data_IF_803390393159
#
_entry.id   IF_803390393159
#
_cell.length_a   1.000
_cell.length_b   1.000
_cell.length_c   1.000
_cell.angle_alpha   90.00
_cell.angle_beta   90.00
_cell.angle_gamma   90.00
#
_symmetry.space_group_name_H-M   'P 1'
#
loop_
_entity.id
_entity.type
_entity.pdbx_description
1 polymer ?
#
# COMPACT_ATOMS: atom_id res chain seq x y z
N UNK A 1 9.36 -40.18 -16.87
CA UNK A 1 9.50 -39.40 -16.77
C UNK A 1 8.02 -38.17 -17.27
N UNK A 2 7.19 -37.91 -16.35
CA UNK A 2 6.25 -37.13 -17.03
C UNK A 2 6.55 -35.95 -17.64
N UNK A 3 5.60 -35.76 -18.89
CA UNK A 3 5.86 -34.19 -19.45
C UNK A 3 5.54 -33.52 -18.79
N UNK A 4 5.59 -32.45 -18.36
CA UNK A 4 5.36 -31.31 -17.59
C UNK A 4 4.47 -30.33 -19.08
N UNK A 5 3.29 -30.68 -19.43
CA UNK A 5 2.57 -29.90 -20.32
C UNK A 5 2.83 -28.21 -19.40
N UNK A 6 3.83 -27.66 -20.41
CA UNK A 6 3.38 -25.95 -20.10
C UNK A 6 2.32 -25.58 -20.81
N UNK A 7 1.18 -24.98 -20.14
CA UNK A 7 -0.15 -25.01 -20.64
C UNK A 7 0.41 -23.08 -20.81
N UNK A 8 0.29 -23.24 -22.38
CA UNK A 8 0.18 -21.61 -22.98
C UNK A 8 -0.93 -21.23 -22.71
N UNK A 9 -1.05 -20.12 -21.33
CA UNK A 9 -2.28 -19.98 -20.60
C UNK A 9 -2.03 -18.67 -22.07
N UNK A 10 -3.23 -18.28 -22.68
CA UNK A 10 -3.14 -16.75 -22.85
C UNK A 10 -3.12 -15.19 -21.73
N UNK A 11 -1.83 -14.91 -22.27
CA UNK A 11 -1.99 -14.05 -21.03
C UNK A 11 -2.91 -12.89 -20.94
N UNK A 12 -4.55 -12.91 -20.55
CA UNK A 12 -4.81 -12.49 -20.65
C UNK A 12 -5.29 -10.96 -20.26
N UNK A 13 -6.41 -10.32 -20.87
CA UNK A 13 -6.52 -8.58 -20.28
C UNK A 13 -7.05 -9.20 -18.87
N UNK A 14 -5.91 -8.40 -17.88
CA UNK A 14 -6.14 -8.03 -16.87
C UNK A 14 -6.78 -6.91 -16.12
N UNK A 15 -7.63 -6.94 -15.78
CA UNK A 15 -8.23 -5.21 -15.58
C UNK A 15 -8.77 -5.44 -13.80
N UNK A 16 -7.66 -4.34 -13.16
CA UNK A 16 -7.74 -4.46 -12.07
C UNK A 16 -7.74 -2.65 -11.40
N UNK A 17 -8.46 -2.58 -10.63
CA UNK A 17 -9.03 -1.22 -10.12
C UNK A 17 -7.97 -1.11 -8.82
N UNK A 18 -7.27 -0.25 -8.93
CA UNK A 18 -6.39 0.45 -7.58
C UNK A 18 -7.55 1.38 -7.04
N UNK A 19 -7.76 1.14 -5.56
CA UNK A 19 -8.12 1.82 -4.32
C UNK A 19 -7.60 3.45 -4.07
N UNK A 20 -7.00 4.16 -5.31
CA UNK A 20 -6.62 5.47 -4.96
C UNK A 20 -6.53 6.05 -6.64
N UNK A 21 -7.15 7.18 -6.64
CA UNK A 21 -7.08 8.13 -7.92
C UNK A 21 -5.79 9.03 -8.24
N UNK A 22 -4.89 8.80 -6.99
CA UNK A 22 -3.19 9.79 -7.27
C UNK A 22 -2.24 8.91 -7.76
N UNK A 23 -1.99 9.13 -8.93
CA UNK A 23 -0.94 8.80 -9.85
C UNK A 23 0.20 8.27 -9.00
N UNK A 24 1.09 8.57 -7.98
CA UNK A 24 1.68 8.31 -6.79
C UNK A 24 1.42 6.97 -6.60
N UNK A 25 0.05 6.18 -6.38
CA UNK A 25 0.11 5.04 -6.09
C UNK A 25 -0.38 4.36 -7.05
N UNK A 26 -1.12 4.79 -8.59
CA UNK A 26 -1.21 4.43 -9.35
C UNK A 26 -0.21 3.69 -10.64
N UNK A 27 0.44 5.16 -10.73
CA UNK A 27 1.33 4.29 -12.34
C UNK A 27 2.18 3.48 -11.57
N UNK A 28 2.96 2.87 -10.91
CA UNK A 28 3.62 1.85 -10.00
C UNK A 28 3.33 0.71 -10.39
N UNK A 29 1.77 0.66 -9.57
CA UNK A 29 0.48 -0.68 -10.06
C UNK A 29 0.55 -1.33 -11.68
N UNK A 30 0.11 0.30 -12.43
CA UNK A 30 0.19 0.37 -13.67
C UNK A 30 1.17 -0.48 -14.55
N UNK A 31 2.73 0.25 -14.26
CA UNK A 31 3.65 -0.59 -14.48
C UNK A 31 3.55 -1.86 -13.89
N UNK A 32 3.62 -2.50 -12.73
CA UNK A 32 3.74 -3.45 -12.42
C UNK A 32 3.05 -4.77 -13.16
N UNK A 33 1.85 -4.45 -13.05
CA UNK A 33 0.47 -5.49 -13.81
C UNK A 33 1.08 -5.42 -15.45
N UNK A 34 1.11 -4.50 -15.62
CA UNK A 34 1.77 -4.50 -17.66
C UNK A 34 3.09 -5.58 -17.83
N UNK A 35 4.08 -4.92 -16.99
CA UNK A 35 4.97 -6.11 -17.03
C UNK A 35 4.83 -7.71 -16.58
N UNK A 36 3.88 -7.79 -15.78
CA UNK A 36 3.95 -9.39 -15.42
C UNK A 36 2.92 -10.04 -16.79
N UNK A 37 1.80 -9.16 -17.13
CA UNK A 37 0.83 -9.67 -17.65
C UNK A 37 0.71 -9.72 -19.46
N UNK A 38 1.75 -8.75 -19.56
CA UNK A 38 1.50 -8.21 -21.34
C UNK A 38 0.24 -6.79 -21.18
N UNK A 39 -0.74 -8.00 -21.36
CA UNK A 39 -1.71 -6.92 -21.39
C UNK A 39 -2.82 -6.83 -19.45
N UNK A 40 -2.66 -5.64 -19.14
CA UNK A 40 -3.66 -5.09 -18.16
C UNK A 40 -3.93 -4.05 -18.30
N UNK A 41 -5.38 -3.78 -17.93
CA UNK A 41 -6.08 -2.49 -18.16
C UNK A 41 -5.87 -2.06 -16.71
N UNK A 42 -5.43 -1.06 -16.25
CA UNK A 42 -5.47 -0.49 -14.86
C UNK A 42 -5.71 0.90 -14.47
N UNK A 43 -6.96 0.60 -14.06
CA UNK A 43 -7.64 2.09 -13.67
C UNK A 43 -7.44 2.62 -11.69
N UNK A 44 -7.60 3.74 -11.64
CA UNK A 44 -7.62 4.32 -10.36
C UNK A 44 -9.04 4.75 -9.75
N UNK A 45 -9.42 5.06 -8.39
CA UNK A 45 -10.83 5.24 -8.10
C UNK A 45 -10.42 5.63 -6.85
N UNK A 46 -10.86 6.76 -6.32
CA UNK A 46 -10.81 7.72 -4.95
C UNK A 46 -11.57 6.66 -4.00
N UNK A 47 -10.84 6.06 -2.73
CA UNK A 47 -10.75 5.72 -2.06
C UNK A 47 -10.52 6.12 -0.68
N UNK A 48 -11.03 6.27 0.75
CA UNK A 48 -10.12 6.60 1.66
C UNK A 48 -10.60 4.97 3.01
N UNK A 49 -10.30 5.15 3.80
CA UNK A 49 -9.63 4.44 5.20
C UNK A 49 -10.41 5.58 5.97
N UNK A 50 -11.31 5.35 6.79
CA UNK A 50 -11.63 6.65 7.75
C UNK A 50 -12.28 6.01 9.33
N UNK A 51 -11.95 4.31 9.19
CA UNK A 51 -12.02 4.06 10.57
C UNK A 51 -10.57 3.08 11.44
N UNK A 52 -9.09 3.24 10.34
CA UNK A 52 -8.43 3.36 11.29
C UNK A 52 -7.38 4.88 11.07
N UNK A 53 -6.61 4.90 12.02
CA UNK A 53 -5.82 6.21 12.26
C UNK A 53 -5.13 6.61 10.86
N UNK A 54 -4.71 8.35 10.99
CA UNK A 54 -4.18 8.63 9.78
C UNK A 54 -2.63 8.12 9.49
N UNK A 55 -2.36 7.43 10.72
CA UNK A 55 -0.89 6.51 10.51
C UNK A 55 -1.06 5.82 11.16
N UNK A 56 -1.44 4.57 10.24
CA UNK A 56 -1.46 2.75 11.52
C UNK A 56 -0.29 2.74 11.81
N UNK A 57 0.26 2.02 13.33
CA UNK A 57 0.81 1.80 13.90
C UNK A 57 0.78 0.03 14.04
N UNK A 58 1.61 -0.66 13.68
CA UNK A 58 1.82 -1.87 13.33
C UNK A 58 1.25 -2.72 12.15
N UNK A 59 2.01 -4.16 11.74
CA UNK A 59 1.17 -5.19 10.82
C UNK A 59 0.03 -4.96 10.46
N UNK A 60 -0.72 -5.32 11.71
CA UNK A 60 -2.31 -5.47 11.78
C UNK A 60 -2.97 -4.35 11.49
N UNK A 61 -2.64 -3.20 11.71
CA UNK A 61 -3.55 -1.78 11.42
C UNK A 61 -3.01 -1.51 10.14
N UNK A 62 -2.27 -1.69 9.49
CA UNK A 62 -1.68 -1.35 8.24
C UNK A 62 -2.53 -2.04 7.30
N UNK A 63 -2.45 -3.63 7.73
CA UNK A 63 -3.47 -4.78 6.46
C UNK A 63 -4.75 -3.85 7.17
N UNK A 64 -5.33 -3.68 8.01
CA UNK A 64 -6.55 -3.61 8.35
C UNK A 64 -6.96 -2.23 7.66
N UNK A 65 -6.38 -1.17 7.58
CA UNK A 65 -6.03 0.02 6.45
C UNK A 65 -6.55 -0.26 5.22
N UNK A 66 -5.86 -1.38 4.35
CA UNK A 66 -5.80 -1.59 3.30
C UNK A 66 -7.02 -2.70 3.35
N UNK A 67 -7.53 -3.58 3.97
CA UNK A 67 -8.45 -3.69 3.68
C UNK A 67 -9.88 -2.70 3.66
N UNK A 68 -10.07 -1.81 4.25
CA UNK A 68 -11.14 -1.10 4.53
C UNK A 68 -11.32 -0.29 3.16
N UNK A 69 -9.77 0.62 3.41
CA UNK A 69 -9.63 1.20 1.58
C UNK A 69 -10.72 0.11 0.47
N UNK A 70 -10.73 -1.33 0.61
CA UNK A 70 -11.14 -1.99 -0.65
C UNK A 70 -12.49 -2.30 -0.39
N UNK A 71 -13.19 -1.86 0.79
CA UNK A 71 -14.40 -1.94 1.07
C UNK A 71 -15.24 -0.86 1.04
N UNK A 72 -14.56 0.14 1.77
CA UNK A 72 -14.71 1.45 0.76
C UNK A 72 -15.02 1.78 -0.47
N UNK A 73 -14.31 1.10 -0.98
CA UNK A 73 -14.51 1.33 -2.63
C UNK A 73 -15.82 0.40 -3.00
N UNK A 74 -15.26 -0.59 -3.00
CA UNK A 74 -16.61 -1.82 -3.29
C UNK A 74 -17.89 -1.18 -2.75
N UNK A 75 -18.50 -0.44 -1.23
CA UNK A 75 -19.35 0.04 -0.83
C UNK A 75 -19.95 1.19 -2.08
N UNK A 76 -18.98 1.55 -2.86
CA UNK A 76 -19.67 2.85 -3.44
C UNK A 76 -20.43 2.49 -4.88
N UNK A 77 -20.82 1.29 -4.97
CA UNK A 77 -21.19 0.46 -6.44
C UNK A 77 -21.05 1.21 -8.00
N UNK A 78 -19.27 1.67 -7.92
CA UNK A 78 -18.85 2.37 -8.89
C UNK A 78 -18.33 1.04 -10.04
N UNK A 79 -18.26 -0.62 -8.72
CA UNK A 79 -17.39 -1.67 -9.44
C UNK A 79 -18.49 -2.59 -9.63
N UNK A 80 -17.84 -3.34 -10.73
CA UNK A 80 -18.31 -5.01 -10.84
C UNK A 80 -18.00 -5.40 -9.57
N UNK A 81 -18.92 -6.21 -9.35
CA UNK A 81 -18.87 -7.14 -8.36
C UNK A 81 -17.65 -7.86 -8.35
N UNK A 82 -17.13 -8.44 -9.22
CA UNK A 82 -16.18 -9.30 -9.56
C UNK A 82 -14.73 -8.83 -9.98
N UNK A 83 -14.64 -7.37 -9.89
CA UNK A 83 -13.65 -6.87 -9.79
C UNK A 83 -12.36 -7.11 -9.11
N UNK A 84 -11.27 -7.38 -9.62
CA UNK A 84 -9.88 -7.17 -8.93
C UNK A 84 -9.52 -6.24 -7.81
N UNK A 85 -9.27 -5.72 -6.98
CA UNK A 85 -9.23 -4.30 -6.32
C UNK A 85 -7.78 -4.64 -5.62
N UNK A 86 -6.98 -3.44 -5.74
CA UNK A 86 -5.40 -3.40 -5.49
C UNK A 86 -5.39 -2.01 -4.29
N UNK A 87 -5.27 -2.21 -3.01
CA UNK A 87 -5.19 -1.09 -1.99
C UNK A 87 -3.59 -1.01 -1.35
N UNK A 88 -3.71 0.39 -1.35
CA UNK A 88 -2.00 0.51 -0.83
C UNK A 88 -2.25 1.55 0.40
N UNK A 89 -1.36 0.85 1.48
CA UNK A 89 -1.46 1.74 2.65
C UNK A 89 0.06 1.40 3.65
N UNK A 90 0.40 3.11 4.40
CA UNK A 90 1.70 2.64 5.06
C UNK A 90 1.23 3.09 6.28
N UNK A 91 2.35 2.11 6.98
CA UNK A 91 2.22 1.72 8.13
C UNK A 91 3.68 2.13 9.05
N UNK A 92 3.68 2.50 10.21
CA UNK A 92 4.93 2.78 10.81
C UNK A 92 4.80 1.07 11.92
N UNK A 93 5.87 0.85 12.34
CA UNK A 93 6.42 -0.45 13.00
C UNK A 93 7.64 0.01 13.85
N UNK A 94 7.59 -0.46 15.02
CA UNK A 94 8.85 -0.92 15.48
C UNK A 94 9.32 -2.27 15.90
N UNK A 95 10.69 -2.55 15.04
CA UNK A 95 11.34 -4.14 14.81
C UNK A 95 12.13 -4.27 16.19
N UNK A 96 12.62 -3.43 16.67
CA UNK A 96 13.17 -3.40 17.82
C UNK A 96 13.15 -2.48 18.60
N UNK A 97 13.94 -2.60 19.80
CA UNK A 97 13.49 -1.40 20.87
C UNK A 97 14.47 0.31 20.20
N UNK A 98 13.45 1.12 20.03
CA UNK A 98 13.56 2.35 19.52
C UNK A 98 13.96 2.38 18.21
N UNK A 99 13.70 1.34 17.52
CA UNK A 99 14.18 1.12 15.75
C UNK A 99 12.38 1.16 15.03
N UNK A 100 12.29 2.04 14.58
CA UNK A 100 11.30 2.33 13.92
C UNK A 100 11.29 2.39 11.82
N UNK A 101 10.11 2.02 11.72
CA UNK A 101 9.68 1.99 9.97
C UNK A 101 8.95 2.07 9.40
N UNK A 102 9.06 3.39 8.40
CA UNK A 102 7.98 2.84 7.53
C UNK A 102 7.87 2.19 6.65
N UNK A 103 6.60 1.21 5.96
CA UNK A 103 6.53 0.31 5.27
C UNK A 103 4.69 0.20 4.55
N UNK A 104 5.16 -0.08 3.50
CA UNK A 104 3.82 -0.11 2.59
C UNK A 104 3.05 -1.38 2.28
N UNK A 105 2.05 -1.66 2.41
CA UNK A 105 1.26 -2.84 2.72
C UNK A 105 0.93 -2.71 1.15
N UNK A 106 0.68 -3.52 0.23
CA UNK A 106 0.09 -3.44 -0.92
C UNK A 106 -0.70 -5.07 -1.11
N UNK A 107 -2.23 -4.62 -1.44
CA UNK A 107 -3.23 -5.62 -0.79
C UNK A 107 -4.03 -5.91 -2.02
N UNK A 108 -4.85 -7.11 -2.58
CA UNK A 108 -5.18 -7.67 -3.66
C UNK A 108 -6.48 -7.81 -3.47
N UNK A 109 -7.34 -8.08 -3.44
CA UNK A 109 -8.15 -8.83 -3.70
C UNK A 109 -9.42 -9.11 -4.97
N UNK A 110 -9.93 -10.32 -4.94
CA UNK A 110 -10.32 -10.86 -6.21
C UNK A 110 -11.50 -11.54 -5.98
N UNK A 111 -12.45 -11.57 -6.10
CA UNK A 111 -13.97 -11.62 -5.19
C UNK A 111 -14.37 -13.06 -6.12
N UNK A 112 -13.76 -13.00 -7.95
CA UNK A 112 -13.98 -13.84 -8.32
C UNK A 112 -13.61 -15.39 -8.50
N UNK A 113 -12.26 -15.36 -8.08
CA UNK A 113 -10.98 -16.25 -7.95
C UNK A 113 -10.99 -16.92 -6.31
N UNK A 114 -11.58 -15.98 -5.32
CA UNK A 114 -11.54 -15.84 -3.62
C UNK A 114 -10.49 -15.61 -3.40
N UNK A 115 -9.50 -14.95 -4.59
CA UNK A 115 -8.15 -14.33 -4.22
C UNK A 115 -7.64 -13.23 -2.98
N UNK A 116 -7.23 -13.45 -1.90
CA UNK A 116 -7.01 -12.30 -1.13
C UNK A 116 -5.35 -12.18 -0.93
N UNK A 117 -3.90 -11.84 -1.00
CA UNK A 117 -3.07 -11.34 -1.21
C UNK A 117 -2.24 -10.39 -0.69
N UNK A 118 -1.31 -10.25 0.34
CA UNK A 118 -0.50 -8.97 0.07
C UNK A 118 0.97 -9.29 0.41
N UNK A 119 1.30 -8.05 0.52
CA UNK A 119 3.25 -7.73 0.17
C UNK A 119 3.36 -6.86 0.85
N UNK A 120 4.46 -6.55 1.16
CA UNK A 120 4.97 -5.07 1.87
C UNK A 120 6.12 -4.81 0.86
N UNK A 121 6.34 -3.63 1.01
CA UNK A 121 7.60 -2.68 0.52
C UNK A 121 8.73 -2.90 1.67
N UNK A 122 10.07 -2.94 1.46
CA UNK A 122 10.77 -2.67 1.80
C UNK A 122 10.79 -1.40 3.30
N UNK A 123 11.64 -2.11 4.44
CA UNK A 123 11.54 -1.32 5.61
C UNK A 123 12.34 -0.03 5.72
N UNK A 124 11.72 1.38 5.61
CA UNK A 124 12.10 2.36 5.59
C UNK A 124 12.64 2.81 6.83
N UNK A 125 13.66 3.17 7.22
CA UNK A 125 14.23 4.20 8.91
C UNK A 125 13.62 4.83 9.08
N UNK A 126 12.87 5.46 10.21
CA UNK A 126 12.90 6.71 10.58
C UNK A 126 13.34 7.07 12.28
N UNK A 127 13.82 8.00 11.99
CA UNK A 127 14.32 8.50 13.31
C UNK A 127 13.27 8.54 14.53
N UNK A 128 13.91 7.66 15.93
CA UNK A 128 12.71 7.48 17.11
C UNK A 128 12.15 9.01 17.33
N UNK A 129 12.94 10.12 17.56
CA UNK A 129 12.82 11.33 17.31
C UNK A 129 11.38 11.86 16.93
N UNK A 130 10.95 11.32 15.45
CA UNK A 130 10.11 11.89 14.36
C UNK A 130 9.00 11.04 15.41
N UNK A 131 9.33 9.96 15.32
CA UNK A 131 7.72 9.09 16.18
C UNK A 131 7.75 9.32 17.55
N UNK A 132 8.07 9.92 18.18
CA UNK A 132 7.95 10.65 20.05
C UNK A 132 7.38 11.80 19.67
N UNK A 133 7.92 12.69 18.68
CA UNK A 133 6.98 14.04 17.97
C UNK A 133 5.42 13.63 17.33
N UNK A 134 5.41 12.39 16.49
CA UNK A 134 4.21 11.96 16.33
C UNK A 134 3.32 11.52 17.26
N UNK A 135 3.64 10.93 18.34
CA UNK A 135 3.08 10.44 19.89
C UNK A 135 2.69 11.46 20.71
N UNK A 136 3.46 12.70 20.90
CA UNK A 136 3.50 14.00 21.64
C UNK A 136 1.88 14.63 20.96
N UNK A 137 2.08 14.69 19.42
CA UNK A 137 1.45 15.81 18.69
C UNK A 137 0.37 14.70 18.85
N UNK A 138 0.00 13.58 19.11
CA UNK A 138 -1.81 12.31 18.87
C UNK A 138 -2.39 12.76 20.06
N UNK A 139 -3.50 13.24 19.78
CA UNK A 139 -4.23 14.05 21.29
C UNK A 139 -4.35 12.77 22.16
N UNK A 140 -4.74 12.81 23.04
CA UNK A 140 -4.93 11.58 24.44
C UNK A 140 -6.53 10.86 24.02
N UNK A 141 -7.88 12.00 23.90
CA UNK A 141 -8.48 10.95 23.53
C UNK A 141 -8.92 10.82 21.89
N UNK A 142 -7.74 10.78 21.02
CA UNK A 142 -7.71 10.46 19.79
C UNK A 142 -8.67 9.41 19.77
N UNK A 143 -10.32 9.23 18.53
CA UNK A 143 -10.63 8.06 18.69
C UNK A 143 -10.27 6.88 17.77
N UNK A 144 -9.13 7.09 17.23
CA UNK A 144 -8.58 6.10 16.29
C UNK A 144 -7.14 5.51 17.20
N UNK A 145 -6.92 6.12 17.89
CA UNK A 145 -5.65 5.85 18.79
C UNK A 145 -5.15 3.97 19.07
N UNK A 146 -6.30 3.31 18.88
CA UNK A 146 -6.31 2.13 19.12
C UNK A 146 -5.62 1.72 17.80
N UNK A 147 -5.51 2.14 16.71
CA UNK A 147 -4.59 1.56 15.23
C UNK A 147 -3.97 2.38 14.85
N UNK A 148 -3.23 3.39 16.05
CA UNK A 148 -2.06 4.77 15.31
C UNK A 148 -2.33 6.07 15.70
N UNK A 149 -1.62 6.81 15.07
CA UNK A 149 -1.15 8.19 15.00
C UNK A 149 -2.00 9.14 14.77
N UNK A 150 -2.26 10.08 14.75
CA UNK A 150 -3.46 11.20 14.28
C UNK A 150 -2.11 11.88 13.18
N UNK A 151 -1.26 12.28 13.27
CA UNK A 151 -0.37 12.97 12.43
C UNK A 151 0.98 11.98 11.84
N UNK A 152 1.08 11.97 10.39
CA UNK A 152 1.87 10.94 9.65
C UNK A 152 3.29 11.04 10.21
N UNK A 153 3.85 10.37 9.58
CA UNK A 153 5.11 10.31 9.87
C UNK A 153 5.73 11.10 8.29
N UNK A 154 5.50 10.63 7.33
CA UNK A 154 5.05 11.12 5.91
C UNK A 154 5.71 12.55 6.02
N UNK A 155 4.46 13.55 6.97
CA UNK A 155 4.52 14.96 6.98
C UNK A 155 5.40 15.28 7.72
N UNK A 156 5.55 15.00 8.85
CA UNK A 156 7.06 15.16 9.77
C UNK A 156 8.18 15.15 9.09
N UNK A 157 8.49 13.69 8.61
CA UNK A 157 10.12 13.41 7.53
C UNK A 157 10.33 14.43 6.73
N UNK A 158 8.91 15.09 5.97
CA UNK A 158 8.91 15.67 5.00
C UNK A 158 9.88 17.36 5.64
N UNK A 159 8.59 17.93 6.80
CA UNK A 159 9.15 18.92 7.02
C UNK A 159 10.66 18.73 7.96
N UNK A 160 10.78 17.63 8.71
CA UNK A 160 12.52 17.78 8.71
C UNK A 160 13.66 17.79 7.85
N UNK A 161 13.25 17.31 6.64
CA UNK A 161 14.59 17.02 5.34
C UNK A 161 14.04 17.78 4.64
N UNK A 162 13.07 19.27 4.79
CA UNK A 162 12.74 20.15 4.22
C UNK A 162 12.33 19.91 2.47
N UNK A 163 11.42 18.95 1.92
CA UNK A 163 11.35 18.14 0.93
C UNK A 163 9.70 18.14 1.04
N UNK A 164 9.30 18.13 -0.56
CA UNK A 164 7.72 17.49 -0.60
C UNK A 164 7.48 16.30 0.05
N UNK A 165 6.40 15.94 0.86
CA UNK A 165 5.70 14.52 1.61
C UNK A 165 5.76 13.31 0.90
N UNK A 166 6.07 13.65 -0.69
CA UNK A 166 6.43 12.42 -1.58
C UNK A 166 7.82 11.98 -1.97
N UNK A 167 8.37 12.96 -1.11
CA UNK A 167 10.30 12.58 -1.62
C UNK A 167 11.00 12.45 -0.18
N UNK A 168 10.31 11.88 0.46
CA UNK A 168 11.03 11.93 1.90
C UNK A 168 12.02 10.49 1.97
N UNK A 169 11.38 9.42 1.50
CA UNK A 169 11.91 8.38 1.01
C UNK A 169 13.37 8.44 0.16
N UNK A 170 13.15 9.19 -0.90
CA UNK A 170 14.46 9.68 -1.80
C UNK A 170 15.24 10.49 -1.15
N UNK A 171 15.09 11.60 -0.29
CA UNK A 171 15.98 12.67 0.35
C UNK A 171 16.71 11.73 1.96
N UNK A 172 15.91 10.35 2.21
CA UNK A 172 16.54 9.61 3.04
C UNK A 172 17.58 8.69 2.80
N UNK A 173 16.59 8.06 1.67
CA UNK A 173 17.44 6.71 1.51
C UNK A 173 18.18 6.14 -0.09
N UNK A 174 17.81 7.48 -0.70
CA UNK A 174 18.08 7.52 -2.38
C UNK A 174 17.33 6.43 -3.36
N UNK A 175 15.98 6.15 -2.21
CA UNK A 175 15.08 5.33 -3.25
C UNK A 175 14.02 6.02 -3.12
N UNK A 176 13.38 6.18 -4.30
CA UNK A 176 11.74 7.01 -4.54
C UNK A 176 10.68 5.88 -3.73
N UNK A 177 9.73 6.80 -3.47
CA UNK A 177 8.48 5.80 -2.90
C UNK A 177 8.10 5.22 -3.68
N UNK A 178 7.71 5.82 -4.94
CA UNK A 178 7.32 5.15 -6.90
C UNK A 178 8.16 3.84 -6.82
N UNK A 179 9.43 4.06 -6.76
CA UNK A 179 10.45 2.41 -6.89
C UNK A 179 10.00 1.28 -5.68
N UNK A 180 10.25 1.72 -4.70
CA UNK A 180 9.45 0.74 -3.72
C UNK A 180 8.11 0.08 -4.12
N UNK A 181 6.92 1.26 -3.85
CA UNK A 181 5.82 0.41 -4.54
C UNK A 181 5.79 -0.65 -6.22
N UNK A 182 6.67 -0.09 -6.73
CA UNK A 182 6.96 -0.61 -8.03
C UNK A 182 7.14 -2.13 -7.63
N UNK A 183 8.75 -2.57 -7.04
CA UNK A 183 8.79 -3.50 -6.20
C UNK A 183 7.90 -4.53 -6.14
N UNK A 184 7.51 -3.77 -4.93
CA UNK A 184 6.04 -4.27 -3.99
C UNK A 184 5.02 -4.80 -5.50
N UNK A 185 4.09 -4.34 -6.22
CA UNK A 185 3.47 -4.41 -6.68
C UNK A 185 3.96 -5.63 -7.93
N UNK A 186 4.87 -5.50 -8.36
CA UNK A 186 5.90 -6.97 -9.16
C UNK A 186 5.64 -8.28 -8.81
N UNK A 187 5.75 -7.91 -6.70
CA UNK A 187 5.65 -8.96 -6.38
C UNK A 187 4.37 -9.29 -6.25
N UNK A 188 3.29 -8.41 -6.08
CA UNK A 188 2.22 -8.95 -6.13
C UNK A 188 1.37 -9.47 -6.97
N UNK A 189 1.33 -8.44 -8.48
CA UNK A 189 1.00 -8.90 -10.30
C UNK A 189 1.77 -10.58 -10.41
N UNK A 190 2.82 -10.77 -9.37
CA UNK A 190 3.42 -11.55 -10.27
C UNK A 190 2.84 -13.28 -8.77
N UNK A 191 2.56 -13.07 -7.94
CA UNK A 191 1.62 -13.81 -6.91
C UNK A 191 0.36 -13.67 -7.61
N UNK A 192 -0.55 -12.56 -8.24
CA UNK A 192 -1.35 -13.02 -8.81
C UNK A 192 -1.83 -13.90 -10.17
N UNK A 193 -0.68 -13.84 -10.74
CA UNK A 193 -0.37 -14.71 -12.07
C UNK A 193 -0.55 -16.08 -11.78
#
# INVERSE_FOLDING_TARGET
MPTIQLHSDSGGDVDVVVASDKEVKLSPVREAFQAVFGKATVSGLAAQATMIAAQPVGFAAGVKAAEERILALQSTGKLHPKQPIVAIENFLVEVEENKWYDVGVLMLKDPDREINLHTFTQLTPVPAAVVALAQEDTPNDYPLRWSGLAVTIGSLMASNLQVHHSEWHQALTGVSRREMLLIAAKVLAGLYK
#
